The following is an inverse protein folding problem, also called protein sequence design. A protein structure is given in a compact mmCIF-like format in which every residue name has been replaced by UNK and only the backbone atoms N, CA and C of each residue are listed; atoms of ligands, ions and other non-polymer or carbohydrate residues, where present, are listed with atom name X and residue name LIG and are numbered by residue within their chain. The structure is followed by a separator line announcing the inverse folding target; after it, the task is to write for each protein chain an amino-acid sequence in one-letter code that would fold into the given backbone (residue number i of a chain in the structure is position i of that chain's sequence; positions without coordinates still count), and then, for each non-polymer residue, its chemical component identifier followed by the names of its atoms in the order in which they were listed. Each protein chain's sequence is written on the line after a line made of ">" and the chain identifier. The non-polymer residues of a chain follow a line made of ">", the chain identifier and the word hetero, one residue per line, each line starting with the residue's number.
data_IF_262804528914
#
_entry.id   IF_262804528914
#
_cell.length_a   1.000
_cell.length_b   1.000
_cell.length_c   1.000
_cell.angle_alpha   90.00
_cell.angle_beta   90.00
_cell.angle_gamma   90.00
#
_symmetry.space_group_name_H-M   'P 1'
#
loop_
_entity.id
_entity.type
_entity.pdbx_description
1 polymer ?
#
# COMPACT_ATOMS: atom_id res chain seq x y z
N UNK A 1 -43.55 -25.15 26.31
CA UNK A 1 -42.92 -26.52 26.67
C UNK A 1 -41.29 -25.59 26.59
N UNK A 2 -40.37 -25.22 27.38
CA UNK A 2 -39.19 -24.63 28.04
C UNK A 2 -38.15 -24.76 26.29
N UNK A 3 -38.01 -23.51 25.98
CA UNK A 3 -36.24 -23.31 24.93
C UNK A 3 -35.05 -24.38 25.69
N UNK A 4 -34.96 -25.02 25.44
CA UNK A 4 -34.17 -26.19 25.63
C UNK A 4 -33.12 -25.24 24.32
N UNK A 5 -32.12 -24.73 25.15
CA UNK A 5 -30.71 -24.65 24.19
C UNK A 5 -30.27 -25.53 24.69
N UNK A 6 -30.34 -26.23 23.14
CA UNK A 6 -29.56 -27.25 22.84
C UNK A 6 -27.54 -26.32 23.02
N UNK A 7 -26.86 -27.06 23.71
CA UNK A 7 -25.74 -26.47 23.49
C UNK A 7 -24.81 -27.47 23.61
N UNK A 8 -23.44 -27.03 23.12
CA UNK A 8 -21.92 -27.80 22.78
C UNK A 8 -22.64 -29.14 20.91
N UNK A 9 -21.74 -30.04 20.68
CA UNK A 9 -21.58 -30.95 19.60
C UNK A 9 -22.94 -31.19 19.13
N UNK A 10 -23.57 -31.49 19.88
CA UNK A 10 -24.78 -32.62 20.17
C UNK A 10 -25.82 -31.42 18.96
N UNK A 11 -25.90 -29.94 19.37
CA UNK A 11 -26.92 -29.41 18.61
C UNK A 11 -26.37 -28.89 17.21
N UNK A 12 -24.85 -29.44 16.54
CA UNK A 12 -24.41 -29.56 15.35
C UNK A 12 -24.46 -30.71 14.71
N UNK A 13 -24.60 -32.13 15.10
CA UNK A 13 -24.86 -33.24 14.87
C UNK A 13 -26.57 -33.52 14.27
N UNK A 14 -27.34 -32.90 15.07
CA UNK A 14 -28.90 -32.38 14.86
C UNK A 14 -29.17 -31.64 13.31
N UNK A 15 -28.51 -31.03 12.56
CA UNK A 15 -28.23 -30.47 11.27
C UNK A 15 -28.91 -31.03 10.37
N UNK A 16 -29.23 -32.53 10.11
CA UNK A 16 -30.18 -32.89 9.22
C UNK A 16 -31.66 -33.03 9.99
N UNK A 17 -32.37 -32.72 11.06
CA UNK A 17 -33.67 -32.59 11.69
C UNK A 17 -33.65 -31.36 11.10
N UNK A 18 -34.79 -31.65 10.36
CA UNK A 18 -35.73 -30.56 9.81
C UNK A 18 -36.56 -29.79 10.65
N UNK A 19 -36.37 -30.17 12.09
CA UNK A 19 -37.12 -29.50 12.85
C UNK A 19 -36.01 -28.98 13.94
N UNK A 20 -34.51 -28.76 13.96
CA UNK A 20 -33.97 -27.65 14.21
C UNK A 20 -32.81 -27.18 13.54
N UNK A 21 -33.02 -27.16 12.07
CA UNK A 21 -33.23 -26.15 10.74
C UNK A 21 -33.72 -24.86 11.01
N UNK A 22 -35.23 -24.88 10.82
CA UNK A 22 -36.19 -23.89 11.31
C UNK A 22 -35.70 -22.90 12.80
N UNK A 23 -35.51 -23.76 13.74
CA UNK A 23 -34.74 -23.57 15.24
C UNK A 23 -33.80 -22.65 15.07
N UNK A 24 -32.69 -23.08 14.52
CA UNK A 24 -30.90 -22.04 14.93
C UNK A 24 -31.42 -21.00 13.86
N UNK A 25 -31.06 -19.96 14.93
CA UNK A 25 -30.63 -18.44 13.99
C UNK A 25 -29.19 -18.54 13.24
N UNK A 26 -29.27 -17.06 12.41
CA UNK A 26 -28.02 -17.23 11.53
C UNK A 26 -26.92 -16.86 11.91
N UNK A 27 -26.61 -16.82 13.22
CA UNK A 27 -25.78 -16.47 14.08
C UNK A 27 -24.94 -18.17 14.59
N UNK A 28 -26.02 -18.83 14.85
CA UNK A 28 -25.77 -20.27 15.21
C UNK A 28 -25.48 -20.82 14.57
N UNK A 29 -25.65 -20.96 13.12
CA UNK A 29 -25.19 -20.87 11.74
C UNK A 29 -23.73 -20.78 10.99
N UNK A 30 -23.49 -19.61 11.56
CA UNK A 30 -22.29 -19.21 11.13
C UNK A 30 -21.11 -20.02 12.08
N UNK A 31 -21.34 -20.17 13.14
CA UNK A 31 -20.80 -20.82 14.68
C UNK A 31 -20.67 -21.82 14.52
N UNK A 32 -21.83 -23.07 13.56
CA UNK A 32 -21.65 -24.11 13.40
C UNK A 32 -21.11 -24.79 12.47
N UNK A 33 -20.73 -23.83 11.11
CA UNK A 33 -20.03 -23.75 10.08
C UNK A 33 -18.18 -23.40 10.41
N UNK A 34 -18.47 -22.83 11.15
CA UNK A 34 -17.09 -22.36 11.88
C UNK A 34 -16.77 -24.24 12.68
N UNK A 35 -17.43 -24.45 13.47
CA UNK A 35 -16.83 -25.63 13.92
C UNK A 35 -16.88 -26.78 12.54
N UNK A 36 -17.89 -27.11 12.18
CA UNK A 36 -17.59 -28.38 10.86
C UNK A 36 -16.52 -27.91 10.23
N UNK A 37 -15.62 -26.62 9.67
CA UNK A 37 -14.43 -26.45 9.31
C UNK A 37 -13.44 -26.91 10.26
N UNK A 38 -13.41 -27.31 11.23
CA UNK A 38 -12.71 -27.93 12.54
C UNK A 38 -12.53 -29.41 12.36
N UNK A 39 -13.55 -30.29 12.61
CA UNK A 39 -14.08 -31.31 12.89
C UNK A 39 -14.54 -32.20 11.79
N UNK A 40 -14.79 -31.56 10.80
CA UNK A 40 -15.46 -32.00 9.61
C UNK A 40 -15.55 -31.50 8.17
N UNK A 41 -14.14 -31.40 7.76
CA UNK A 41 -13.91 -30.49 6.54
C UNK A 41 -14.70 -30.96 5.22
N UNK A 42 -15.35 -31.69 5.07
CA UNK A 42 -15.85 -32.87 4.19
C UNK A 42 -17.17 -32.18 4.44
N UNK A 43 -17.85 -32.13 5.41
CA UNK A 43 -19.43 -31.32 5.11
C UNK A 43 -19.56 -29.65 5.15
N UNK A 44 -18.59 -29.15 5.54
CA UNK A 44 -17.98 -27.76 5.54
C UNK A 44 -17.65 -27.98 4.03
N UNK A 45 -17.12 -28.26 3.25
CA UNK A 45 -17.07 -28.10 1.77
C UNK A 45 -18.13 -28.23 1.08
N UNK A 46 -18.52 -28.87 1.57
CA UNK A 46 -20.42 -29.60 0.53
C UNK A 46 -21.49 -28.39 1.18
N UNK A 47 -21.46 -27.90 1.75
CA UNK A 47 -21.99 -26.39 1.98
C UNK A 47 -21.05 -25.33 1.49
N UNK A 48 -20.05 -25.10 1.45
CA UNK A 48 -19.76 -24.03 0.75
C UNK A 48 -19.48 -24.37 -0.38
N UNK A 49 -19.44 -25.21 -1.29
CA UNK A 49 -19.58 -25.89 -2.53
C UNK A 49 -21.13 -25.75 -3.09
N UNK A 50 -22.49 -25.08 -2.20
CA UNK A 50 -23.52 -25.49 -2.74
C UNK A 50 -24.26 -26.59 -3.03
N UNK A 51 -23.61 -27.94 -2.66
CA UNK A 51 -23.63 -28.96 -3.11
C UNK A 51 -25.08 -29.27 -2.34
N UNK A 52 -25.00 -28.63 -0.73
CA UNK A 52 -26.35 -29.12 -0.15
C UNK A 52 -27.03 -27.83 -0.21
N UNK A 53 -28.05 -27.73 -1.06
CA UNK A 53 -29.26 -26.55 -1.61
C UNK A 53 -30.31 -26.10 -0.74
N UNK A 54 -29.41 -25.81 0.25
CA UNK A 54 -30.52 -25.48 1.35
C UNK A 54 -30.32 -23.48 1.58
N UNK A 55 -30.93 -23.27 1.14
CA UNK A 55 -30.83 -21.35 1.08
C UNK A 55 -30.36 -21.00 2.56
N UNK A 56 -31.25 -21.62 3.66
CA UNK A 56 -30.81 -21.60 4.81
C UNK A 56 -29.32 -21.33 5.49
N UNK A 57 -28.56 -21.80 4.54
CA UNK A 57 -27.13 -22.05 4.81
C UNK A 57 -26.51 -21.14 4.14
N UNK A 58 -26.51 -20.57 2.83
CA UNK A 58 -26.25 -19.90 1.98
C UNK A 58 -25.46 -18.37 2.54
N UNK A 59 -26.24 -17.65 3.34
CA UNK A 59 -25.62 -16.71 4.14
C UNK A 59 -24.47 -16.52 4.78
N UNK A 60 -24.84 -17.55 5.87
CA UNK A 60 -23.69 -18.01 6.72
C UNK A 60 -22.68 -18.52 5.54
N UNK A 61 -22.73 -19.32 4.75
CA UNK A 61 -21.98 -19.67 4.01
C UNK A 61 -20.39 -18.40 3.54
N UNK A 62 -21.28 -17.57 2.66
CA UNK A 62 -21.04 -16.12 2.50
C UNK A 62 -20.37 -15.21 3.23
N UNK A 63 -20.53 -15.01 4.19
CA UNK A 63 -20.34 -14.81 5.42
C UNK A 63 -19.48 -15.20 5.89
N UNK A 64 -19.20 -16.51 6.68
CA UNK A 64 -17.51 -16.65 6.54
C UNK A 64 -16.57 -17.12 5.35
N UNK A 65 -17.12 -17.23 4.24
CA UNK A 65 -15.83 -17.23 2.92
C UNK A 65 -15.51 -15.60 2.93
N UNK A 66 -16.87 -14.66 2.98
CA UNK A 66 -15.84 -12.95 3.07
C UNK A 66 -14.96 -12.86 4.60
N UNK A 67 -15.03 -13.57 5.49
CA UNK A 67 -14.11 -14.07 6.74
C UNK A 67 -12.59 -14.34 6.47
N UNK A 68 -13.15 -15.70 5.89
CA UNK A 68 -11.51 -16.43 5.46
C UNK A 68 -11.11 -15.42 4.65
N UNK A 69 -11.66 -14.63 3.22
CA UNK A 69 -10.87 -13.82 2.50
C UNK A 69 -10.12 -12.53 2.89
N UNK A 70 -10.89 -12.56 3.85
CA UNK A 70 -10.52 -10.90 4.75
C UNK A 70 -8.95 -11.46 5.28
N UNK A 71 -9.08 -12.61 5.78
CA UNK A 71 -7.87 -13.31 7.04
C UNK A 71 -6.47 -13.51 5.84
N UNK A 72 -6.77 -14.37 4.70
CA UNK A 72 -6.30 -14.50 3.53
C UNK A 72 -5.61 -12.98 2.58
N UNK A 73 -6.65 -11.99 3.01
CA UNK A 73 -5.67 -10.71 2.33
C UNK A 73 -4.24 -10.57 2.92
N UNK A 74 -2.87 -10.51 2.10
CA UNK A 74 -1.83 -10.09 2.74
C UNK A 74 -2.07 -8.81 3.56
N UNK A 75 -0.88 -8.96 4.72
CA UNK A 75 -0.61 -8.04 5.79
C UNK A 75 -0.24 -6.93 5.41
N UNK A 76 -0.60 -6.09 4.82
CA UNK A 76 -0.27 -4.32 4.14
C UNK A 76 0.59 -3.66 5.43
N UNK A 77 2.00 -3.68 5.30
CA UNK A 77 1.93 -2.78 6.09
C UNK A 77 1.43 -1.33 6.58
N UNK A 78 1.44 -0.73 7.52
CA UNK A 78 0.14 0.30 7.74
C UNK A 78 1.66 1.28 7.84
N UNK A 79 1.19 2.87 6.91
CA UNK A 79 2.00 3.67 6.96
C UNK A 79 1.28 5.15 7.77
N UNK A 80 1.33 5.85 8.89
CA UNK A 80 1.26 6.53 9.51
C UNK A 80 1.08 8.25 9.22
N UNK A 81 2.40 8.36 8.42
CA UNK A 81 2.44 9.57 7.53
C UNK A 81 1.75 10.26 6.55
N UNK A 82 0.93 11.33 6.94
CA UNK A 82 0.32 12.26 5.52
C UNK A 82 0.74 12.31 4.63
N UNK A 83 2.45 12.55 4.46
CA UNK A 83 2.59 12.61 3.33
C UNK A 83 3.89 11.63 3.13
N UNK A 84 4.21 10.81 2.10
CA UNK A 84 5.26 9.91 1.89
C UNK A 84 6.14 10.10 0.93
N UNK A 85 7.61 9.94 0.55
CA UNK A 85 8.05 9.95 -0.56
C UNK A 85 8.67 8.75 -0.97
N UNK A 86 8.36 8.14 -1.97
CA UNK A 86 8.68 6.82 -2.56
C UNK A 86 9.56 7.46 -3.88
N UNK A 87 10.73 6.65 -3.72
CA UNK A 87 12.06 7.16 -4.70
C UNK A 87 12.37 5.94 -4.55
N UNK A 88 13.81 5.77 -5.86
CA UNK A 88 14.55 4.34 -5.96
C UNK A 88 15.26 4.35 -4.59
N UNK A 89 15.76 3.07 -4.72
CA UNK A 89 17.03 2.74 -3.66
C UNK A 89 18.16 3.84 -3.89
N UNK A 90 18.18 4.81 -2.16
CA UNK A 90 18.87 5.64 -1.62
C UNK A 90 19.51 5.32 -0.75
N UNK A 91 19.31 4.22 0.31
CA UNK A 91 19.65 3.61 1.38
C UNK A 91 19.61 4.84 2.61
N UNK A 92 18.43 5.57 2.42
CA UNK A 92 18.33 6.33 3.09
C UNK A 92 16.69 6.01 4.27
N UNK A 93 16.67 5.85 5.77
CA UNK A 93 15.63 5.07 6.48
C UNK A 93 15.34 6.59 6.95
N UNK A 94 13.77 6.63 7.40
CA UNK A 94 13.06 7.60 8.10
C UNK A 94 11.30 7.41 8.05
N UNK A 95 10.75 7.85 8.51
CA UNK A 95 9.42 8.10 8.51
C UNK A 95 9.05 8.23 6.89
N UNK A 96 7.55 7.76 6.33
CA UNK A 96 7.59 7.93 4.96
C UNK A 96 8.11 7.92 3.66
N UNK A 97 9.79 7.81 4.15
CA UNK A 97 10.21 7.40 3.18
C UNK A 97 9.99 5.56 2.55
N UNK A 98 10.05 5.62 1.45
CA UNK A 98 9.65 4.23 0.50
C UNK A 98 10.56 4.34 -0.77
N UNK A 99 10.82 3.16 -0.56
CA UNK A 99 11.94 2.42 -1.40
C UNK A 99 11.09 1.93 -2.87
N UNK A 100 10.89 1.95 -4.14
CA UNK A 100 10.63 1.12 -5.12
C UNK A 100 11.58 0.87 -5.85
N UNK A 101 11.78 -0.87 -6.30
CA UNK A 101 12.41 -1.37 -7.27
C UNK A 101 11.89 -1.61 -8.14
N UNK A 102 12.66 -1.74 -9.57
CA UNK A 102 11.85 -1.99 -10.79
C UNK A 102 11.62 -3.26 -10.74
N UNK A 103 12.31 -4.29 -10.24
CA UNK A 103 12.13 -5.49 -9.86
C UNK A 103 10.60 -5.94 -8.81
N UNK A 104 10.12 -4.80 -8.48
CA UNK A 104 8.96 -5.41 -7.23
C UNK A 104 7.72 -4.05 -7.50
N UNK A 105 8.19 -3.70 -8.56
CA UNK A 105 6.86 -2.72 -9.37
C UNK A 105 5.67 -3.08 -9.18
N UNK A 106 5.75 -4.53 -9.76
CA UNK A 106 4.48 -5.21 -9.66
C UNK A 106 3.81 -5.83 -8.29
N UNK A 107 2.56 -5.37 -8.03
CA UNK A 107 2.30 -5.40 -6.46
C UNK A 107 2.68 -4.42 -5.50
N UNK A 108 3.52 -3.63 -5.54
CA UNK A 108 4.35 -3.09 -4.78
C UNK A 108 3.10 -2.34 -3.75
N UNK A 109 2.46 -1.60 -4.48
CA UNK A 109 0.97 -1.06 -4.12
C UNK A 109 0.51 -1.71 -3.23
N UNK A 110 0.19 -3.00 -3.42
CA UNK A 110 -0.36 -3.56 -2.40
C UNK A 110 0.33 -4.06 -1.28
N UNK A 111 1.62 -3.79 -0.71
CA UNK A 111 1.92 -4.29 0.24
C UNK A 111 1.83 -3.09 1.36
N UNK A 112 1.03 -1.64 1.28
CA UNK A 112 1.18 -1.23 2.05
C UNK A 112 -0.16 -0.69 2.35
N UNK A 113 -0.83 0.12 3.50
CA UNK A 113 -1.90 0.60 3.44
C UNK A 113 -1.87 2.17 3.90
N UNK A 114 -2.69 2.25 2.39
CA UNK A 114 -2.19 4.04 2.79
C UNK A 114 -3.72 4.99 3.29
N UNK A 115 -4.46 4.16 4.24
CA UNK A 115 -5.60 4.80 4.38
C UNK A 115 -5.46 6.41 5.03
N UNK A 116 -4.41 6.01 5.69
CA UNK A 116 -3.32 7.86 6.03
C UNK A 116 -2.88 8.50 5.40
N UNK A 117 -2.83 8.43 4.10
CA UNK A 117 -1.50 9.15 3.15
C UNK A 117 -2.69 9.91 2.12
N UNK A 118 -2.45 11.25 2.63
CA UNK A 118 -3.21 11.95 1.46
C UNK A 118 -2.35 12.47 0.31
N UNK A 119 -1.01 13.04 0.68
CA UNK A 119 0.09 13.11 -0.59
C UNK A 119 1.32 12.49 -0.55
N UNK A 120 1.39 11.64 -1.68
CA UNK A 120 2.87 10.58 -1.80
C UNK A 120 3.63 11.57 -3.28
N UNK A 121 4.97 11.87 -2.84
CA UNK A 121 5.57 12.20 -3.75
C UNK A 121 6.45 11.26 -4.44
N UNK A 122 6.26 11.29 -5.74
CA UNK A 122 7.17 10.20 -6.36
C UNK A 122 8.12 10.27 -6.86
N UNK A 123 9.37 9.94 -6.54
CA UNK A 123 10.67 10.27 -7.36
C UNK A 123 11.31 10.05 -8.98
N UNK A 124 10.71 10.45 -10.16
CA UNK A 124 10.85 9.43 -10.98
C UNK A 124 12.25 10.05 -11.91
N UNK A 125 12.69 9.14 -12.29
CA UNK A 125 13.66 8.99 -13.29
C UNK A 125 13.72 8.82 -14.67
N UNK A 126 13.86 10.08 -15.72
CA UNK A 126 13.21 10.12 -16.71
C UNK A 126 14.34 9.09 -17.65
N UNK A 127 13.28 8.12 -18.76
CA UNK A 127 14.00 7.39 -19.47
C UNK A 127 13.05 7.13 -20.85
N UNK A 128 14.17 6.75 -22.01
CA UNK A 128 13.52 6.60 -23.45
C UNK A 128 12.97 4.94 -23.29
N UNK A 129 13.39 4.10 -22.13
CA UNK A 129 12.76 2.73 -22.17
C UNK A 129 11.31 2.83 -21.93
N UNK A 130 10.64 2.10 -22.63
CA UNK A 130 9.05 2.39 -22.74
C UNK A 130 8.51 1.49 -21.81
N UNK A 131 9.44 0.04 -21.55
CA UNK A 131 8.69 -1.10 -20.51
C UNK A 131 8.55 -0.46 -19.24
N UNK A 132 9.62 0.25 -18.88
CA UNK A 132 10.33 1.21 -17.22
C UNK A 132 9.02 1.91 -17.09
N UNK A 133 9.15 2.90 -18.50
CA UNK A 133 7.80 4.16 -17.96
C UNK A 133 6.48 3.33 -17.94
N UNK A 134 6.43 2.21 -18.76
CA UNK A 134 4.84 1.55 -18.54
C UNK A 134 4.45 0.94 -17.52
N UNK A 135 5.34 0.64 -16.81
CA UNK A 135 5.31 -0.26 -15.17
C UNK A 135 5.20 0.64 -13.96
N UNK A 136 6.04 2.00 -14.26
CA UNK A 136 6.18 2.48 -13.27
C UNK A 136 4.82 3.79 -13.36
N UNK A 137 4.22 3.97 -14.50
CA UNK A 137 3.33 4.28 -14.88
C UNK A 137 2.11 3.74 -14.31
N UNK A 138 1.70 2.24 -14.41
CA UNK A 138 0.92 1.66 -13.48
C UNK A 138 0.96 1.46 -12.04
N UNK A 139 2.22 1.52 -11.27
CA UNK A 139 2.10 1.98 -10.38
C UNK A 139 1.49 3.21 -9.72
N UNK A 140 2.33 4.23 -10.48
CA UNK A 140 1.45 5.49 -9.76
C UNK A 140 0.19 5.86 -9.92
N UNK A 141 -0.82 4.69 -11.15
CA UNK A 141 -1.85 4.94 -11.18
C UNK A 141 -2.65 4.26 -10.38
N UNK A 142 -2.04 2.91 -9.85
CA UNK A 142 -2.64 2.55 -8.72
C UNK A 142 -2.31 3.29 -7.74
N UNK A 143 -1.48 4.01 -7.14
CA UNK A 143 -1.08 4.83 -5.99
C UNK A 143 -2.34 5.76 -6.16
N UNK A 144 -2.55 6.24 -7.16
CA UNK A 144 -3.48 6.96 -7.44
C UNK A 144 -5.09 7.04 -6.92
N UNK A 145 -5.04 5.47 -6.96
CA UNK A 145 -6.52 5.45 -6.58
C UNK A 145 -6.78 5.59 -4.94
N UNK A 146 -5.56 4.86 -4.01
CA UNK A 146 -5.39 5.02 -2.86
C UNK A 146 -4.87 6.34 -1.89
N UNK A 147 -4.08 6.92 -2.95
CA UNK A 147 -4.05 8.12 -2.36
C UNK A 147 -4.81 9.82 -2.36
N UNK A 148 -4.87 10.77 -1.46
CA UNK A 148 -5.35 12.10 -2.14
C UNK A 148 -4.94 12.68 -3.09
N UNK A 149 -3.83 12.67 -3.40
CA UNK A 149 -2.49 12.90 -4.26
C UNK A 149 -1.54 12.44 -4.40
N UNK A 150 -0.96 12.32 -6.21
CA UNK A 150 0.42 12.06 -6.30
C UNK A 150 1.21 12.81 -6.65
N UNK A 151 1.63 13.56 -6.31
CA UNK A 151 2.76 14.66 -6.62
C UNK A 151 4.44 13.57 -8.08
N UNK A 152 4.09 13.63 -8.52
CA UNK A 152 5.12 12.87 -10.22
C UNK A 152 6.33 13.93 -10.02
N UNK A 153 7.26 13.44 -9.74
CA UNK A 153 8.50 14.64 -9.42
C UNK A 153 9.62 14.12 -10.43
N UNK A 154 9.93 14.52 -11.38
CA UNK A 154 11.28 14.36 -12.47
C UNK A 154 12.53 15.06 -11.66
N UNK A 155 13.62 13.81 -11.09
CA UNK A 155 14.61 14.41 -10.32
C UNK A 155 15.60 13.73 -11.11
N UNK A 156 15.79 12.84 -12.04
CA UNK A 156 16.84 12.07 -12.52
C UNK A 156 16.90 11.99 -13.80
N UNK A 157 17.89 11.80 -14.96
CA UNK A 157 17.58 11.59 -16.52
C UNK A 157 18.61 10.36 -15.94
N UNK A 158 17.98 9.19 -16.59
CA UNK A 158 18.38 7.72 -17.06
C UNK A 158 18.28 8.31 -18.86
N UNK A 159 18.48 9.26 -19.73
CA UNK A 159 18.21 9.20 -20.83
C UNK A 159 18.93 10.51 -21.23
N UNK A 160 19.49 11.33 -22.51
CA UNK A 160 20.34 12.47 -22.60
C UNK A 160 19.32 13.66 -22.30
N UNK A 161 19.98 14.79 -22.28
CA UNK A 161 19.71 16.21 -21.60
C UNK A 161 18.09 16.58 -23.26
N UNK A 162 18.68 16.25 -24.43
CA UNK A 162 18.14 16.59 -25.74
C UNK A 162 16.82 15.76 -25.08
N UNK A 163 16.72 14.51 -24.86
CA UNK A 163 15.64 13.46 -25.12
C UNK A 163 14.74 14.29 -24.03
N UNK A 164 14.82 15.02 -22.88
CA UNK A 164 14.25 15.45 -21.61
C UNK A 164 12.50 15.94 -22.60
N UNK A 165 12.62 16.72 -23.16
CA UNK A 165 11.11 17.24 -24.17
C UNK A 165 10.12 16.25 -24.20
N UNK A 166 11.01 15.34 -25.21
CA UNK A 166 9.99 14.28 -25.33
C UNK A 166 9.56 13.22 -24.51
N UNK A 167 10.47 12.95 -23.49
CA UNK A 167 9.86 11.94 -22.44
C UNK A 167 9.20 12.21 -21.50
N UNK A 168 9.13 13.93 -21.21
CA UNK A 168 8.27 14.89 -20.64
C UNK A 168 6.90 15.10 -21.49
N UNK A 169 6.77 15.13 -22.92
CA UNK A 169 5.59 14.75 -23.58
C UNK A 169 4.84 13.05 -23.48
N UNK A 170 5.67 12.42 -23.20
CA UNK A 170 5.59 11.17 -22.74
C UNK A 170 4.42 10.80 -21.82
N UNK A 171 5.14 11.25 -21.03
CA UNK A 171 4.86 11.05 -19.30
C UNK A 171 3.56 12.06 -18.90
N UNK A 172 3.16 13.14 -19.53
CA UNK A 172 2.23 14.06 -19.44
C UNK A 172 0.94 13.27 -20.09
N UNK A 173 0.85 12.77 -20.97
CA UNK A 173 0.33 11.93 -21.61
C UNK A 173 -0.17 10.39 -20.74
N UNK A 174 0.47 9.46 -20.52
CA UNK A 174 0.54 8.81 -19.12
C UNK A 174 -0.10 9.32 -18.07
N UNK A 175 0.23 10.63 -17.76
CA UNK A 175 -0.27 10.45 -16.64
C UNK A 175 -2.28 11.57 -16.45
N UNK A 176 -1.98 11.67 -17.73
CA UNK A 176 -3.68 12.56 -18.28
C UNK A 176 -4.58 11.27 -17.76
N UNK A 177 -4.61 10.17 -17.48
CA UNK A 177 -5.56 9.21 -17.03
C UNK A 177 -5.37 9.17 -15.55
N UNK A 178 -4.79 9.69 -14.86
CA UNK A 178 -4.56 9.94 -13.57
C UNK A 178 -5.29 10.92 -12.99
N UNK A 179 -6.31 10.56 -12.07
CA UNK A 179 -7.18 12.17 -11.74
C UNK A 179 -6.57 12.73 -10.86
N UNK A 180 -5.87 12.60 -10.08
CA UNK A 180 -5.08 13.24 -9.13
C UNK A 180 -3.83 13.43 -8.99
N UNK A 181 -2.87 12.61 -10.16
CA UNK A 181 -1.62 12.59 -10.34
C UNK A 181 -1.35 14.18 -10.96
N UNK A 182 -0.39 15.34 -9.90
CA UNK A 182 0.34 16.61 -10.38
C UNK A 182 1.59 16.24 -10.81
N UNK A 183 1.83 16.57 -11.95
CA UNK A 183 3.39 16.73 -13.04
C UNK A 183 3.85 18.05 -12.41
N UNK A 184 5.54 17.47 -12.16
CA UNK A 184 6.30 18.40 -12.01
C UNK A 184 6.92 19.00 -12.99
N UNK A 185 7.32 20.13 -14.19
CA UNK A 185 8.08 20.64 -14.63
C UNK A 185 9.41 19.81 -14.54
N UNK A 186 10.03 19.17 -15.36
CA UNK A 186 11.66 19.11 -14.74
C UNK A 186 12.37 19.97 -15.34
N UNK A 187 11.91 20.91 -16.67
CA UNK A 187 12.81 22.14 -17.00
C UNK A 187 12.70 23.72 -15.92
N UNK A 188 11.39 23.30 -15.32
CA UNK A 188 11.40 25.08 -13.63
C UNK A 188 12.44 25.08 -13.80
N UNK A 189 13.13 26.28 -13.17
CA UNK A 189 13.85 26.84 -12.90
C UNK A 189 14.01 27.18 -11.48
N UNK A 190 14.87 26.25 -10.90
CA UNK A 190 15.43 26.32 -9.10
C UNK A 190 16.44 26.82 -8.77
N UNK A 191 16.43 27.28 -7.49
CA UNK A 191 17.98 27.84 -7.07
C UNK A 191 18.14 28.87 -6.91
N UNK A 192 19.24 29.63 -6.08
CA UNK A 192 19.51 30.94 -6.65
C UNK A 192 20.32 31.30 -8.03
N UNK A 193 20.76 29.90 -8.64
CA UNK A 193 21.59 30.39 -9.97
C UNK A 193 20.29 29.92 -11.00
N UNK A 194 19.18 29.39 -10.73
CA UNK A 194 18.16 29.53 -11.81
C UNK A 194 18.27 27.96 -12.49
N UNK A 195 18.73 27.00 -12.49
CA UNK A 195 18.73 26.12 -13.36
C UNK A 195 17.68 25.00 -13.38
N UNK A 196 18.00 24.02 -14.32
CA UNK A 196 17.11 22.91 -14.87
C UNK A 196 16.55 22.13 -13.59
N UNK A 197 15.41 22.21 -13.02
CA UNK A 197 15.48 21.22 -11.49
C UNK A 197 15.69 19.83 -12.14
N UNK A 198 15.98 19.38 -12.83
CA UNK A 198 15.88 17.78 -13.29
C UNK A 198 17.98 17.56 -13.24
N UNK A 199 18.12 19.14 -13.36
CA UNK A 199 19.77 18.78 -13.56
C UNK A 199 20.23 19.20 -11.96
N UNK A 200 19.84 19.55 -11.23
CA UNK A 200 20.10 19.80 -9.77
C UNK A 200 20.42 18.28 -8.24
N UNK A 201 19.36 17.17 -9.11
CA UNK A 201 19.68 16.18 -8.24
C UNK A 201 21.41 15.66 -8.42
N UNK A 202 21.70 15.12 -7.00
CA UNK A 202 22.99 14.65 -7.37
C UNK A 202 22.64 13.07 -7.89
N UNK A 203 23.75 12.21 -8.56
CA UNK A 203 23.49 10.79 -9.08
C UNK A 203 23.26 10.10 -7.83
N UNK A 204 23.92 10.17 -6.48
CA UNK A 204 23.48 9.49 -4.91
C UNK A 204 22.88 10.65 -4.42
N UNK A 205 22.31 10.24 -3.18
CA UNK A 205 21.94 11.17 -1.68
C UNK A 205 22.93 10.27 -1.23
N UNK A 206 23.44 10.70 -0.53
CA UNK A 206 24.14 10.29 0.38
C UNK A 206 23.58 10.13 2.08
N UNK A 207 22.93 11.42 2.34
CA UNK A 207 22.26 11.48 3.73
C UNK A 207 20.90 12.04 3.41
N UNK A 208 20.06 11.81 4.39
CA UNK A 208 18.81 12.65 4.78
C UNK A 208 18.91 13.77 4.44
N UNK A 209 19.59 14.95 5.23
CA UNK A 209 19.98 15.76 4.75
C UNK A 209 20.28 16.51 3.77
N UNK A 210 20.97 15.62 2.85
CA UNK A 210 21.55 15.99 1.04
C UNK A 210 19.74 15.72 0.25
N UNK A 211 19.08 15.37 1.11
CA UNK A 211 17.51 14.92 0.21
C UNK A 211 16.77 15.75 0.54
N UNK A 212 16.84 16.34 1.86
CA UNK A 212 16.28 17.26 2.95
C UNK A 212 16.44 18.50 1.70
N UNK A 213 17.55 18.94 1.64
CA UNK A 213 18.26 19.69 1.14
C UNK A 213 17.49 20.05 -0.62
N UNK A 214 17.98 19.20 -0.67
CA UNK A 214 17.00 19.10 -2.72
C UNK A 214 15.86 19.46 -2.52
N UNK A 215 14.75 18.57 -1.77
CA UNK A 215 13.56 18.88 -2.23
C UNK A 215 13.05 20.11 -1.30
N UNK A 216 13.63 20.86 -0.53
CA UNK A 216 13.57 22.00 0.51
C UNK A 216 14.04 22.66 -1.45
N UNK A 217 14.91 22.65 -2.16
CA UNK A 217 15.60 23.86 -3.06
C UNK A 217 14.52 23.80 -4.20
N UNK A 218 13.48 22.92 -4.55
CA UNK A 218 12.31 22.14 -5.25
C UNK A 218 11.16 22.33 -5.32
N UNK A 219 10.67 22.30 -3.65
CA UNK A 219 9.80 22.07 -3.58
C UNK A 219 9.92 22.66 -1.80
N UNK A 220 9.73 24.58 -1.78
CA UNK A 220 10.23 24.41 -0.38
C UNK A 220 8.94 24.87 0.85
N UNK A 221 7.80 24.76 0.29
CA UNK A 221 6.77 24.35 1.26
C UNK A 221 5.87 22.57 1.42
N UNK A 222 6.94 22.13 0.69
CA UNK A 222 6.08 20.32 0.99
C UNK A 222 6.10 20.13 2.48
N UNK A 223 5.31 19.29 2.67
CA UNK A 223 5.19 18.85 4.37
C UNK A 223 6.16 17.60 4.46
N UNK A 224 6.64 16.92 3.80
CA UNK A 224 7.90 16.10 3.29
C UNK A 224 9.23 16.81 3.75
N UNK A 225 9.62 18.16 3.53
CA UNK A 225 10.72 18.85 3.62
C UNK A 225 10.66 19.04 5.18
N UNK A 226 9.77 19.42 5.79
CA UNK A 226 9.65 19.67 7.02
C UNK A 226 9.71 18.34 8.30
N UNK A 227 9.29 17.10 7.56
CA UNK A 227 9.05 16.00 8.24
C UNK A 227 10.56 15.29 8.14
N UNK A 228 11.62 15.59 6.99
CA UNK A 228 12.56 15.39 6.95
C UNK A 228 13.75 15.98 8.11
N UNK A 229 13.15 17.43 7.89
CA UNK A 229 13.82 18.35 9.14
C UNK A 229 13.92 18.22 10.45
N UNK A 230 12.08 17.43 10.83
CA UNK A 230 12.14 17.11 12.41
C UNK A 230 12.84 15.77 12.33
N UNK A 231 12.61 15.08 11.85
CA UNK A 231 13.52 13.88 11.49
C UNK A 231 15.18 14.00 11.75
N UNK A 232 15.62 15.12 10.87
CA UNK A 232 17.15 15.32 11.23
C UNK A 232 17.85 15.74 13.05
N UNK A 233 16.56 17.06 13.10
CA UNK A 233 16.59 17.56 14.18
C UNK A 233 16.55 16.90 16.01
N UNK A 234 16.14 15.37 15.54
CA UNK A 234 16.05 14.49 16.59
C UNK A 234 17.62 13.33 16.84
N UNK A 235 17.71 14.07 18.14
CA UNK A 235 19.48 12.97 18.13
C UNK A 235 19.15 11.98 17.99
N UNK A 236 20.48 11.21 17.52
CA UNK A 236 20.64 10.34 17.26
C UNK A 236 20.47 9.50 18.55
N UNK A 237 19.66 8.30 18.24
CA UNK A 237 19.32 7.59 20.10
C UNK A 237 20.71 7.06 20.33
N UNK A 238 20.92 7.73 21.88
CA UNK A 238 22.06 7.51 22.84
C UNK A 238 22.33 5.61 22.61
N UNK A 239 23.21 5.35 22.21
CA UNK A 239 23.99 4.17 21.40
C UNK A 239 24.15 3.78 23.54
N UNK A 240 23.46 3.51 24.47
CA UNK A 240 23.13 2.77 25.83
C UNK A 240 24.18 1.53 25.53
N UNK A 241 25.05 1.76 26.16
CA UNK A 241 26.54 0.94 26.28
C UNK A 241 25.72 -0.42 26.97
N UNK A 242 25.74 -1.52 26.78
CA UNK A 242 25.82 -2.53 27.62
C UNK A 242 26.84 -2.68 28.51
N UNK A 243 26.03 -2.81 29.62
CA UNK A 243 26.92 -3.02 31.13
C UNK A 243 27.90 -4.14 31.36
N UNK A 244 29.16 -4.12 30.90
CA UNK A 244 30.27 -5.18 30.89
C UNK A 244 29.54 -5.76 32.09
N UNK A 245 29.68 -6.97 31.99
CA UNK A 245 29.34 -7.42 33.50
C UNK A 245 30.33 -8.74 33.76
N UNK A 246 30.89 -7.87 34.53
CA UNK A 246 32.03 -8.69 35.65
C UNK A 246 31.68 -9.74 36.32
#
# INVERSE_FOLDING_TARGET
>A
MRNKQIRGADGYMMMHSAMVRKEVGEPEKVEALKMFAKECSMVAKAIMNSTIQEKEWKAAAEEVKKEVEELLKPKKAVIREPEILIGPRMGIKGKGLLEMRESNADGWVDRYDFEQVQTAVFLLALTMDEEKNKKTGDVIDKLAREVKEVVVFPFRMDCTFAEVPLVTETWKRTLMTSANAIWIEPMKSVGAKQMPMITTAPERFKTAKELADFLEAVMPSGGIVEMLRKDLEKEPPSKRSRPSHQ
#
